data_IF_589051310802
#
_entry.id   IF_589051310802
#
_cell.length_a   1.000
_cell.length_b   1.000
_cell.length_c   1.000
_cell.angle_alpha   90.00
_cell.angle_beta   90.00
_cell.angle_gamma   90.00
#
_symmetry.space_group_name_H-M   'P 1'
#
loop_
_entity.id
_entity.type
_entity.pdbx_description
1 polymer ?
#
# COMPACT_ATOMS: atom_id res chain seq x y z
N UNK A 1 -4.35 -15.90 -10.91
CA UNK A 1 -3.08 -15.27 -10.34
C UNK A 1 -2.72 -13.86 -11.35
N UNK A 2 -3.41 -13.65 -12.17
CA UNK A 2 -3.25 -12.41 -13.35
C UNK A 2 -3.59 -11.51 -12.56
N UNK A 3 -4.46 -11.15 -12.09
CA UNK A 3 -5.56 -10.02 -11.53
C UNK A 3 -4.92 -9.67 -10.22
N UNK A 4 -3.65 -9.90 -9.72
CA UNK A 4 -2.92 -9.65 -8.30
C UNK A 4 -2.38 -8.34 -8.57
N UNK A 5 -2.45 -7.49 -9.09
CA UNK A 5 -1.31 -6.81 -9.94
C UNK A 5 -1.85 -5.36 -10.07
N UNK A 6 -3.72 -5.24 -9.99
CA UNK A 6 -3.82 -3.87 -10.17
C UNK A 6 -4.09 -3.40 -8.92
N UNK A 7 -3.99 -2.40 -8.02
CA UNK A 7 -4.30 -1.46 -6.69
C UNK A 7 -5.66 -1.24 -7.08
N UNK A 8 -6.08 -1.04 -5.97
CA UNK A 8 -7.75 -0.69 -6.22
C UNK A 8 -7.68 0.87 -6.75
N UNK A 9 -7.17 1.37 -7.29
CA UNK A 9 -7.13 2.92 -7.55
C UNK A 9 -6.46 3.32 -9.29
N UNK A 10 -5.42 2.89 -9.38
CA UNK A 10 -5.00 2.91 -10.86
C UNK A 10 -5.11 2.03 -12.38
N UNK A 11 -5.55 0.57 -11.77
CA UNK A 11 -6.52 -0.11 -12.93
C UNK A 11 -8.14 0.00 -12.78
N UNK A 12 -8.35 0.33 -11.55
CA UNK A 12 -9.86 -0.20 -11.66
C UNK A 12 -10.30 -1.86 -12.04
N UNK A 13 -11.65 -2.01 -11.85
CA UNK A 13 -11.58 -3.37 -12.95
C UNK A 13 -12.05 -2.78 -14.10
N UNK A 14 -11.28 -3.84 -14.94
CA UNK A 14 -10.91 -3.47 -16.45
C UNK A 14 -12.54 -3.54 -17.05
N UNK A 15 -12.36 -2.58 -17.96
CA UNK A 15 -14.07 -2.06 -18.33
C UNK A 15 -14.86 -1.25 -17.28
N UNK A 16 -14.70 -0.74 -16.04
CA UNK A 16 -15.33 -0.24 -15.60
C UNK A 16 -15.51 1.49 -15.96
N UNK A 17 -14.54 1.97 -16.60
CA UNK A 17 -14.34 3.29 -17.64
C UNK A 17 -15.55 3.33 -18.55
N UNK A 18 -15.88 1.76 -19.15
CA UNK A 18 -17.06 1.66 -20.35
C UNK A 18 -17.95 1.46 -19.44
N UNK A 19 -18.61 1.73 -18.42
CA UNK A 19 -19.86 1.20 -18.15
C UNK A 19 -20.88 2.80 -18.12
N UNK A 20 -21.71 2.36 -18.68
CA UNK A 20 -22.66 3.99 -18.74
C UNK A 20 -22.81 4.25 -16.88
N UNK A 21 -23.94 5.21 -16.92
CA UNK A 21 -24.08 5.88 -15.23
C UNK A 21 -24.91 4.99 -14.76
N UNK A 22 -26.01 4.81 -15.38
CA UNK A 22 -26.55 3.97 -14.73
C UNK A 22 -26.15 1.91 -14.29
N UNK A 23 -25.04 1.86 -15.56
CA UNK A 23 -24.84 0.29 -15.13
C UNK A 23 -23.68 0.37 -14.19
N UNK A 24 -23.05 1.74 -13.85
CA UNK A 24 -22.34 2.21 -12.86
C UNK A 24 -23.21 1.79 -11.55
N UNK A 25 -24.15 2.71 -11.52
CA UNK A 25 -25.13 2.89 -10.16
C UNK A 25 -25.36 1.46 -10.05
N UNK A 26 -25.36 0.64 -10.44
CA UNK A 26 -26.46 -0.53 -10.45
C UNK A 26 -25.15 -1.94 -9.85
N UNK A 27 -24.03 -1.52 -10.29
CA UNK A 27 -22.59 -2.05 -10.04
C UNK A 27 -22.09 -1.85 -8.44
N UNK A 28 -22.34 -0.28 -8.24
CA UNK A 28 -21.86 -0.07 -6.80
C UNK A 28 -23.08 -0.60 -5.69
N UNK A 29 -24.21 -0.21 -6.24
CA UNK A 29 -25.58 -1.06 -5.44
C UNK A 29 -25.28 -2.43 -5.17
N UNK A 30 -24.69 -3.08 -6.20
CA UNK A 30 -24.37 -4.87 -5.91
C UNK A 30 -23.40 -5.40 -5.14
N UNK A 31 -23.45 -5.80 -3.71
CA UNK A 31 -22.85 -6.27 -2.79
C UNK A 31 -21.80 -7.15 -3.49
N UNK A 32 -20.68 -6.77 -3.86
CA UNK A 32 -19.62 -7.69 -4.74
C UNK A 32 -18.55 -7.39 -4.41
N UNK A 33 -17.13 -8.58 -4.62
CA UNK A 33 -15.90 -8.56 -3.99
C UNK A 33 -14.94 -7.45 -4.87
N UNK A 34 -15.73 -7.00 -6.17
CA UNK A 34 -15.59 -6.12 -7.00
C UNK A 34 -15.73 -4.37 -6.86
N UNK A 35 -17.04 -4.40 -5.53
CA UNK A 35 -17.81 -3.20 -5.11
C UNK A 35 -17.00 -2.34 -5.28
N UNK A 36 -15.71 -2.31 -4.57
CA UNK A 36 -15.06 -1.32 -4.15
C UNK A 36 -14.50 -0.32 -5.60
N UNK A 37 -14.05 -1.16 -6.35
CA UNK A 37 -13.37 -0.58 -8.36
C UNK A 37 -14.69 0.14 -8.91
N UNK A 38 -15.84 -0.09 -8.51
CA UNK A 38 -17.11 0.94 -8.86
C UNK A 38 -17.03 2.09 -8.41
N UNK A 39 -17.02 2.01 -7.29
CA UNK A 39 -17.06 2.96 -6.04
C UNK A 39 -15.85 3.95 -6.49
N UNK A 40 -14.80 3.23 -6.63
CA UNK A 40 -13.66 4.41 -7.28
C UNK A 40 -13.74 5.44 -8.39
N UNK A 41 -14.37 4.31 -9.62
CA UNK A 41 -14.87 5.35 -10.46
C UNK A 41 -15.94 5.68 -10.29
N UNK A 42 -17.07 5.82 -9.91
CA UNK A 42 -18.04 6.98 -9.35
C UNK A 42 -17.18 7.68 -8.89
N UNK A 43 -16.59 7.81 -8.00
CA UNK A 43 -15.39 8.82 -7.61
C UNK A 43 -14.82 9.78 -8.51
N UNK A 44 -14.26 9.19 -9.52
CA UNK A 44 -13.40 10.02 -10.75
C UNK A 44 -14.24 10.76 -11.63
N UNK A 45 -15.64 9.98 -11.83
CA UNK A 45 -16.50 10.93 -12.55
C UNK A 45 -17.08 11.97 -11.93
N UNK A 46 -16.63 12.05 -10.68
CA UNK A 46 -16.83 13.10 -9.77
C UNK A 46 -18.43 13.29 -9.07
N UNK A 47 -18.60 11.55 -8.53
CA UNK A 47 -20.16 11.29 -7.98
C UNK A 47 -19.63 11.72 -6.52
N UNK A 48 -20.98 12.69 -5.98
CA UNK A 48 -20.78 12.77 -4.39
C UNK A 48 -21.22 11.85 -3.78
N UNK A 49 -20.22 12.10 -2.57
CA UNK A 49 -19.97 11.28 -1.57
C UNK A 49 -21.50 10.82 -0.82
N UNK A 50 -22.69 11.67 -1.00
CA UNK A 50 -23.98 11.91 -0.64
C UNK A 50 -25.04 10.17 -1.87
N UNK A 51 -24.68 10.80 -2.74
CA UNK A 51 -25.31 10.07 -4.10
C UNK A 51 -24.74 8.80 -3.90
N UNK A 52 -23.55 8.56 -3.70
CA UNK A 52 -23.09 7.29 -3.45
C UNK A 52 -23.19 6.18 -2.73
N UNK A 53 -23.34 7.21 -1.16
CA UNK A 53 -23.65 6.46 0.05
C UNK A 53 -25.27 5.90 -0.19
N UNK A 54 -25.89 6.85 -0.69
CA UNK A 54 -27.42 6.39 -1.11
C UNK A 54 -27.54 5.23 -1.52
N UNK A 55 -26.69 5.36 -2.93
CA UNK A 55 -26.49 3.92 -3.59
C UNK A 55 -26.18 2.19 -3.14
N UNK A 56 -25.29 3.11 -2.37
CA UNK A 56 -24.57 1.15 -1.51
C UNK A 56 -25.04 1.11 -0.11
N UNK A 57 -24.90 2.21 0.83
CA UNK A 57 -25.33 1.85 1.99
C UNK A 57 -23.86 2.11 2.75
N UNK A 58 -22.80 2.52 2.55
CA UNK A 58 -20.84 2.45 2.41
C UNK A 58 -21.54 3.89 3.73
N UNK A 59 -20.63 3.88 4.83
CA UNK A 59 -20.21 4.80 5.70
C UNK A 59 -19.60 6.19 4.59
N UNK A 60 -20.49 7.56 4.74
CA UNK A 60 -19.16 8.52 4.42
C UNK A 60 -18.07 8.51 4.88
N UNK A 61 -17.89 7.76 6.21
CA UNK A 61 -16.16 8.30 6.29
C UNK A 61 -14.77 7.43 5.60
N UNK A 62 -16.19 6.23 4.78
CA UNK A 62 -15.13 4.93 4.23
C UNK A 62 -15.00 5.47 2.76
N UNK A 63 -15.76 6.19 2.37
CA UNK A 63 -16.20 6.85 1.07
C UNK A 63 -15.44 8.07 1.14
N UNK A 64 -15.47 8.73 1.78
CA UNK A 64 -14.20 9.53 1.91
C UNK A 64 -12.54 9.55 2.20
N UNK A 65 -12.30 8.51 2.66
CA UNK A 65 -11.47 7.99 2.66
C UNK A 65 -10.59 7.68 1.27
N UNK A 66 -11.34 6.89 0.50
CA UNK A 66 -11.14 6.31 -0.87
C UNK A 66 -11.53 7.67 -1.35
N UNK A 67 -11.94 8.23 -1.24
CA UNK A 67 -12.01 9.96 -2.56
C UNK A 67 -10.41 10.54 -2.15
N UNK A 68 -10.21 10.62 -1.08
CA UNK A 68 -8.55 11.24 -0.76
C UNK A 68 -7.45 10.27 -1.17
N UNK A 69 -7.53 9.22 -1.56
CA UNK A 69 -6.55 8.38 -2.46
C UNK A 69 -6.71 8.87 -4.00
N UNK A 70 -8.16 8.76 -4.08
CA UNK A 70 -8.76 9.36 -5.70
C UNK A 70 -8.25 10.26 -6.18
N UNK A 71 -7.87 11.22 -5.28
CA UNK A 71 -7.83 13.01 -5.63
C UNK A 71 -6.18 12.79 -5.36
N UNK A 72 -5.78 12.22 -4.47
CA UNK A 72 -3.99 12.61 -4.65
C UNK A 72 -3.20 11.51 -5.89
N UNK A 73 -4.10 10.78 -6.26
CA UNK A 73 -3.80 9.67 -7.67
C UNK A 73 -4.00 10.59 -8.86
N UNK A 74 -5.22 11.24 -8.70
CA UNK A 74 -5.59 11.93 -10.06
C UNK A 74 -5.40 13.31 -10.20
N UNK A 75 -4.17 13.62 -8.78
CA UNK A 75 -3.75 15.04 -9.08
C UNK A 75 -2.32 15.21 -9.91
N UNK A 76 -1.62 13.90 -10.59
CA UNK A 76 -0.27 13.25 -11.32
C UNK A 76 -0.99 13.01 -12.33
N UNK A 77 -2.25 12.59 -12.72
CA UNK A 77 -2.50 12.17 -14.16
C UNK A 77 -2.19 12.81 -15.13
N UNK A 78 -1.64 12.18 -15.89
CA UNK A 78 -1.31 12.65 -17.19
C UNK A 78 -0.02 13.92 -17.64
N UNK A 79 0.99 13.67 -15.52
CA UNK A 79 2.14 14.33 -15.49
C UNK A 79 3.19 13.54 -16.24
N UNK A 80 4.55 14.10 -16.28
CA UNK A 80 5.66 13.76 -16.50
C UNK A 80 6.40 12.36 -15.18
N UNK A 81 6.47 11.61 -15.01
CA UNK A 81 7.31 11.24 -13.73
C UNK A 81 8.36 12.55 -13.13
N UNK A 82 9.13 13.06 -13.89
CA UNK A 82 10.01 14.18 -13.51
C UNK A 82 9.51 15.47 -12.97
N UNK A 83 8.10 15.87 -13.41
CA UNK A 83 8.01 16.95 -12.68
C UNK A 83 6.66 16.32 -11.26
N UNK A 84 6.67 15.17 -10.94
CA UNK A 84 6.42 15.05 -9.83
C UNK A 84 7.69 15.37 -8.39
N UNK A 85 7.55 16.34 -7.67
CA UNK A 85 8.33 16.52 -6.92
C UNK A 85 8.49 15.55 -5.31
N UNK A 86 9.45 15.80 -4.69
CA UNK A 86 9.52 14.60 -3.42
C UNK A 86 8.22 14.37 -2.41
N UNK A 87 7.79 15.45 -2.14
CA UNK A 87 6.28 15.72 -1.53
C UNK A 87 5.55 15.25 -2.03
N UNK A 88 4.67 15.60 -3.11
CA UNK A 88 4.21 14.86 -4.29
C UNK A 88 4.21 13.46 -3.85
N UNK A 89 5.87 12.99 -4.10
CA UNK A 89 5.90 11.62 -4.73
C UNK A 89 5.90 10.82 -3.26
N UNK A 90 6.18 11.35 -1.86
CA UNK A 90 5.50 10.89 -0.52
C UNK A 90 4.15 10.86 -0.62
N UNK A 91 3.77 11.65 -0.62
CA UNK A 91 2.30 11.58 -0.21
C UNK A 91 1.43 10.28 -1.29
N UNK A 92 1.62 10.33 -2.10
CA UNK A 92 1.34 9.23 -3.00
C UNK A 92 2.28 7.63 -2.31
N UNK A 93 2.62 7.65 -1.95
CA UNK A 93 3.42 6.71 -0.99
C UNK A 93 2.48 6.10 0.36
N UNK A 94 1.94 7.52 1.17
CA UNK A 94 1.68 7.69 2.13
C UNK A 94 0.23 6.91 2.12
N UNK A 95 -0.23 7.42 0.74
CA UNK A 95 -1.59 6.96 0.24
C UNK A 95 -1.70 5.28 -0.32
N UNK A 96 -0.91 4.91 -0.29
CA UNK A 96 -0.65 3.33 -0.85
C UNK A 96 -0.51 3.08 -2.15
N UNK A 97 -0.29 4.13 -3.11
CA UNK A 97 0.17 4.20 -4.30
C UNK A 97 1.45 3.02 -4.66
N UNK A 98 1.19 2.60 -5.51
CA UNK A 98 2.44 1.94 -5.90
C UNK A 98 2.84 2.59 -7.21
N UNK A 99 4.57 2.03 -7.27
CA UNK A 99 5.35 2.16 -8.34
C UNK A 99 4.59 2.00 -9.77
N UNK A 100 4.12 1.28 -9.70
CA UNK A 100 3.29 0.53 -10.72
C UNK A 100 1.73 1.22 -11.17
N UNK A 101 1.13 1.73 -10.07
CA UNK A 101 0.40 2.79 -10.22
C UNK A 101 0.60 4.27 -11.01
N UNK A 102 1.38 4.45 -10.17
CA UNK A 102 1.95 5.60 -10.89
C UNK A 102 2.82 5.73 -11.81
N UNK A 103 3.10 4.85 -12.80
CA UNK A 103 3.47 4.21 -14.01
C UNK A 103 2.33 4.65 -14.87
N UNK A 104 1.43 3.76 -14.64
CA UNK A 104 0.38 3.94 -15.24
C UNK A 104 -0.64 4.66 -15.41
N UNK A 105 -0.75 5.92 -13.99
CA UNK A 105 -1.34 7.25 -14.17
C UNK A 105 -0.26 8.37 -15.16
N UNK A 106 1.19 7.88 -15.30
CA UNK A 106 1.85 8.78 -15.86
C UNK A 106 2.29 8.71 -17.58
N UNK A 107 1.75 7.46 -17.57
CA UNK A 107 2.24 6.87 -18.78
C UNK A 107 3.71 6.21 -19.12
N UNK A 108 4.35 6.21 -17.82
CA UNK A 108 5.97 5.28 -17.81
C UNK A 108 6.54 4.17 -17.56
N UNK A 109 7.28 3.96 -16.71
CA UNK A 109 7.81 2.69 -16.63
C UNK A 109 7.66 2.70 -14.94
N UNK A 110 7.54 1.91 -14.39
CA UNK A 110 7.66 1.25 -13.01
C UNK A 110 8.81 1.32 -12.40
N UNK A 111 10.04 0.73 -13.23
CA UNK A 111 11.27 0.45 -12.95
C UNK A 111 11.80 2.08 -12.94
N UNK A 112 11.34 2.92 -13.83
CA UNK A 112 11.88 4.17 -14.04
C UNK A 112 11.48 5.07 -12.37
N UNK A 113 10.12 4.60 -12.53
CA UNK A 113 9.38 5.56 -11.32
C UNK A 113 9.99 5.24 -10.00
N UNK A 114 10.18 4.07 -9.86
CA UNK A 114 11.06 2.92 -8.52
C UNK A 114 12.45 3.78 -8.58
N UNK A 115 13.43 3.95 -9.67
CA UNK A 115 14.76 4.49 -9.21
C UNK A 115 14.77 5.97 -9.40
N UNK A 116 13.38 7.27 -9.74
CA UNK A 116 13.12 8.42 -10.13
C UNK A 116 12.90 8.81 -8.33
N UNK A 117 11.85 7.71 -7.88
CA UNK A 117 11.53 7.92 -6.32
C UNK A 117 12.91 8.15 -5.13
N UNK A 118 13.60 6.56 -5.71
CA UNK A 118 14.60 6.94 -4.93
C UNK A 118 15.38 7.82 -4.90
N UNK A 119 15.89 8.28 -6.33
CA UNK A 119 16.79 9.59 -6.32
C UNK A 119 16.30 10.67 -5.94
N UNK A 120 14.62 10.84 -5.75
CA UNK A 120 14.27 12.32 -4.67
C UNK A 120 14.41 11.81 -3.39
N UNK A 121 14.78 10.31 -2.75
CA UNK A 121 14.96 9.91 -0.95
C UNK A 121 13.52 9.86 -0.81
N UNK A 122 13.04 9.32 -1.56
CA UNK A 122 11.24 8.77 -1.06
C UNK A 122 11.59 7.20 -0.38
N UNK A 123 12.07 6.60 0.25
CA UNK A 123 11.99 5.68 0.38
C UNK A 123 11.41 5.33 1.96
N UNK A 124 11.00 3.72 2.02
CA UNK A 124 9.96 3.95 2.72
C UNK A 124 11.10 3.18 4.42
N UNK A 125 11.26 3.15 5.30
CA UNK A 125 11.74 2.63 6.46
C UNK A 125 10.88 1.54 7.64
N UNK A 126 11.46 0.75 7.94
CA UNK A 126 10.85 0.02 8.86
C UNK A 126 10.92 0.02 10.41
N UNK A 127 9.64 0.12 10.76
CA UNK A 127 9.22 0.36 12.26
C UNK A 127 9.33 -0.42 13.17
N UNK A 128 9.59 -1.02 13.95
CA UNK A 128 8.93 -1.86 15.29
C UNK A 128 7.73 -1.92 15.79
N UNK A 129 6.96 -2.77 15.97
CA UNK A 129 5.76 -2.93 16.28
C UNK A 129 5.41 -3.03 17.94
N UNK A 130 4.72 -1.73 18.72
CA UNK A 130 4.64 -1.07 20.11
C UNK A 130 3.69 -2.32 20.91
N UNK A 131 4.18 -3.06 20.67
CA UNK A 131 3.15 -4.32 21.68
C UNK A 131 2.82 -4.05 23.29
N UNK A 132 3.58 -2.57 23.71
CA UNK A 132 3.43 -2.60 25.24
C UNK A 132 2.78 -1.38 25.32
N UNK A 133 2.08 -0.49 24.43
CA UNK A 133 1.06 0.63 24.48
C UNK A 133 2.17 1.88 24.74
N UNK A 134 3.27 1.99 24.69
CA UNK A 134 4.27 2.99 24.37
C UNK A 134 4.40 2.97 26.20
N UNK A 135 3.60 1.88 26.94
CA UNK A 135 4.09 1.82 28.53
C UNK A 135 5.94 1.12 28.95
N UNK A 136 6.37 0.81 27.79
CA UNK A 136 7.65 0.24 28.07
C UNK A 136 8.24 0.12 26.60
N UNK A 137 9.17 0.67 26.71
CA UNK A 137 10.42 -0.09 25.37
C UNK A 137 10.09 -1.62 24.47
N UNK A 138 9.39 -1.45 23.67
CA UNK A 138 8.72 -2.77 22.61
C UNK A 138 10.26 -3.96 22.16
N UNK A 139 10.01 -5.04 22.48
CA UNK A 139 11.32 -5.86 22.50
C UNK A 139 11.31 -6.91 21.64
N UNK A 140 10.01 -6.84 20.48
CA UNK A 140 9.55 -7.69 19.59
C UNK A 140 10.57 -7.50 18.38
N UNK A 141 10.73 -8.47 17.65
CA UNK A 141 11.45 -8.66 16.55
C UNK A 141 9.77 -8.49 15.43
N UNK A 142 8.45 -8.06 15.31
CA UNK A 142 7.38 -7.45 14.64
C UNK A 142 8.16 -5.82 13.99
N UNK A 143 8.27 -6.07 12.70
CA UNK A 143 8.35 -4.79 11.98
C UNK A 143 7.17 -4.77 10.68
N UNK A 144 7.12 -3.63 10.78
CA UNK A 144 5.84 -3.17 9.90
C UNK A 144 7.24 -1.97 8.56
N UNK A 145 6.39 -1.83 7.41
CA UNK A 145 7.23 -1.11 6.41
C UNK A 145 6.19 -0.23 5.88
N UNK A 146 6.64 1.54 6.08
CA UNK A 146 5.99 2.65 6.18
C UNK A 146 6.37 3.66 5.61
N UNK A 147 5.74 4.65 4.80
CA UNK A 147 6.42 6.32 4.49
C UNK A 147 5.85 7.23 5.56
N UNK A 148 6.99 7.42 6.69
CA UNK A 148 6.24 8.50 7.59
C UNK A 148 6.07 9.25 7.27
N UNK A 149 5.49 10.84 8.05
CA UNK A 149 5.61 11.78 8.22
C UNK A 149 7.14 12.14 8.53
N UNK A 150 8.21 13.34 7.90
CA UNK A 150 9.04 13.49 8.22
C UNK A 150 8.70 14.89 8.60
N UNK A 151 8.74 15.03 9.92
CA UNK A 151 9.01 16.51 10.83
C UNK A 151 10.29 17.16 10.23
N UNK A 152 10.45 17.69 9.22
CA UNK A 152 11.05 18.62 9.10
C UNK A 152 11.42 19.71 10.22
N UNK A 153 12.11 18.90 10.98
CA UNK A 153 13.07 20.12 11.83
C UNK A 153 14.09 21.24 11.48
N UNK A 154 14.50 21.00 10.43
CA UNK A 154 14.80 22.21 9.36
C UNK A 154 14.85 22.07 8.19
N UNK A 155 14.78 23.21 7.76
CA UNK A 155 14.15 24.11 6.63
C UNK A 155 15.47 23.50 5.44
N UNK A 156 16.76 23.15 6.36
CA UNK A 156 17.53 22.39 4.97
C UNK A 156 18.45 20.75 5.13
N UNK A 157 17.02 20.59 5.51
CA UNK A 157 16.92 19.25 5.56
C UNK A 157 16.85 18.37 4.29
N UNK A 158 17.79 18.70 3.25
CA UNK A 158 17.29 18.00 1.94
C UNK A 158 17.01 16.57 1.88
N UNK A 159 17.41 15.48 3.05
CA UNK A 159 17.10 14.60 3.11
C UNK A 159 16.56 14.17 4.32
N UNK A 160 15.44 14.13 4.57
CA UNK A 160 14.73 13.06 6.00
C UNK A 160 14.15 12.08 5.48
N UNK A 161 15.08 10.88 5.66
CA UNK A 161 14.30 9.54 6.03
C UNK A 161 14.27 8.99 7.32
N UNK A 162 12.97 8.53 7.61
CA UNK A 162 12.71 8.46 8.92
C UNK A 162 13.86 6.90 9.08
N UNK A 163 14.41 7.26 10.16
CA UNK A 163 15.12 6.38 10.72
C UNK A 163 14.72 4.33 10.91
N UNK A 164 15.62 3.68 10.15
CA UNK A 164 15.32 2.06 10.25
C UNK A 164 15.47 1.77 11.81
N UNK A 165 14.55 1.14 12.51
CA UNK A 165 14.62 0.27 13.95
C UNK A 165 15.13 -0.93 13.74
N UNK A 166 15.02 -1.69 12.64
CA UNK A 166 15.44 -2.69 12.28
C UNK A 166 17.23 -2.90 12.89
N UNK A 167 17.65 -3.96 13.48
CA UNK A 167 19.21 -3.88 13.18
C UNK A 167 19.27 -5.13 12.94
N UNK A 168 19.78 -5.40 11.59
CA UNK A 168 20.45 -6.48 10.82
C UNK A 168 21.64 -7.10 11.65
N UNK A 169 21.33 -8.77 11.98
CA UNK A 169 22.86 -9.44 12.01
C UNK A 169 23.60 -9.35 10.80
N UNK A 170 24.89 -9.00 11.03
CA UNK A 170 25.97 -9.54 9.77
C UNK A 170 25.92 -11.03 9.72
N UNK A 171 25.10 -11.57 9.24
CA UNK A 171 24.93 -13.13 8.41
C UNK A 171 24.33 -13.02 7.34
N UNK A 172 24.53 -14.47 6.73
CA UNK A 172 23.97 -14.74 5.42
C UNK A 172 21.89 -14.78 5.49
N UNK A 173 21.24 -14.21 4.89
CA UNK A 173 19.85 -13.90 5.28
C UNK A 173 19.00 -15.14 4.19
N UNK A 174 18.39 -14.91 4.83
CA UNK A 174 16.44 -15.88 3.94
C UNK A 174 15.49 -15.19 4.61
N UNK A 175 14.95 -14.73 3.31
CA UNK A 175 13.39 -14.20 3.59
C UNK A 175 12.71 -15.04 2.89
N UNK A 176 11.49 -15.74 3.90
CA UNK A 176 10.41 -16.75 3.69
C UNK A 176 9.36 -15.34 3.17
N UNK A 177 9.05 -16.10 2.07
CA UNK A 177 7.12 -15.25 1.72
C UNK A 177 6.32 -15.76 2.16
N UNK A 178 5.48 -15.74 3.20
CA UNK A 178 4.15 -16.22 3.55
C UNK A 178 2.65 -16.04 2.54
N UNK A 179 2.14 -16.95 2.96
CA UNK A 179 0.74 -17.01 2.09
C UNK A 179 -0.07 -15.27 2.33
N UNK A 180 0.09 -14.63 2.77
CA UNK A 180 -1.01 -13.54 3.32
C UNK A 180 -1.31 -13.91 4.64
N UNK A 181 -2.25 -12.60 4.96
CA UNK A 181 -3.16 -12.76 6.24
C UNK A 181 -4.15 -13.78 6.17
N UNK A 182 -4.36 -14.61 7.01
CA UNK A 182 -5.33 -15.58 7.31
C UNK A 182 -6.76 -15.17 7.05
N UNK A 183 -7.71 -15.88 6.74
CA UNK A 183 -9.04 -15.91 6.65
C UNK A 183 -9.64 -16.35 7.60
N UNK A 184 -10.47 -15.68 7.87
CA UNK A 184 -11.78 -16.44 8.85
C UNK A 184 -11.40 -18.16 8.84
N UNK A 185 -11.53 -19.02 9.64
CA UNK A 185 -11.49 -20.41 9.30
C UNK A 185 -10.11 -20.89 9.10
N UNK A 186 -9.10 -20.09 8.62
CA UNK A 186 -7.84 -20.80 8.71
C UNK A 186 -7.09 -20.57 9.82
N UNK A 187 -6.29 -21.27 9.88
CA UNK A 187 -5.53 -21.89 11.43
C UNK A 187 -3.71 -22.01 11.02
N UNK A 188 -2.95 -22.08 11.98
CA UNK A 188 -2.02 -22.56 12.10
C UNK A 188 -1.27 -23.49 10.98
N UNK A 189 -1.92 -24.41 10.46
CA UNK A 189 -1.46 -25.33 9.15
C UNK A 189 -0.50 -24.21 8.07
N UNK A 190 -1.37 -23.02 7.87
CA UNK A 190 -0.66 -22.18 6.91
C UNK A 190 0.70 -21.57 7.22
N UNK A 191 1.10 -21.20 8.81
CA UNK A 191 2.14 -20.54 9.28
C UNK A 191 3.37 -21.95 9.32
N UNK A 192 3.02 -23.18 9.84
CA UNK A 192 3.74 -24.13 10.03
C UNK A 192 4.95 -24.56 9.09
N UNK A 193 4.57 -24.37 7.90
CA UNK A 193 5.62 -24.71 7.16
C UNK A 193 6.82 -23.58 7.02
N UNK A 194 6.17 -22.48 7.19
CA UNK A 194 6.70 -20.82 7.37
C UNK A 194 8.02 -20.93 8.19
N UNK A 195 7.26 -21.02 9.51
CA UNK A 195 8.18 -21.48 10.96
C UNK A 195 8.94 -22.62 11.10
N UNK A 196 8.71 -23.39 10.79
CA UNK A 196 9.63 -25.00 10.51
C UNK A 196 10.56 -24.35 9.31
N UNK A 197 10.78 -23.69 8.37
CA UNK A 197 11.45 -23.47 7.23
C UNK A 197 12.86 -22.57 7.72
N UNK A 198 12.10 -21.61 8.58
CA UNK A 198 12.72 -20.86 9.33
C UNK A 198 14.08 -21.31 10.88
N UNK A 199 13.26 -22.22 11.25
CA UNK A 199 13.61 -22.72 12.50
C UNK A 199 14.57 -23.38 11.91
N UNK A 200 14.37 -24.15 10.62
CA UNK A 200 15.81 -25.07 10.01
C UNK A 200 17.25 -24.27 9.28
N UNK A 201 16.55 -23.07 8.65
CA UNK A 201 17.35 -22.26 8.14
C UNK A 201 18.10 -21.59 9.36
N UNK A 202 17.40 -20.72 10.55
CA UNK A 202 18.10 -20.16 11.23
C UNK A 202 19.10 -21.38 12.42
N UNK A 203 19.14 -23.26 12.47
CA UNK A 203 20.08 -23.83 12.51
C UNK A 203 21.36 -23.63 11.40
N UNK A 204 21.35 -23.84 10.58
CA UNK A 204 22.09 -23.45 9.65
C UNK A 204 23.15 -22.05 9.55
N UNK A 205 22.68 -21.38 10.63
CA UNK A 205 23.29 -19.67 10.70
C UNK A 205 22.63 -18.78 10.32
N UNK A 206 21.76 -19.12 9.23
CA UNK A 206 20.88 -17.57 8.51
C UNK A 206 20.49 -16.98 9.31
N UNK A 207 20.42 -15.49 9.53
CA UNK A 207 19.31 -14.94 9.73
C UNK A 207 17.79 -14.86 9.41
N UNK A 208 16.69 -15.25 9.54
CA UNK A 208 15.74 -15.17 9.26
C UNK A 208 14.98 -14.08 9.14
N UNK A 209 13.78 -13.92 8.06
CA UNK A 209 12.82 -12.85 8.15
C UNK A 209 11.88 -13.30 7.22
N UNK A 210 10.41 -13.86 7.66
CA UNK A 210 9.33 -13.84 7.83
C UNK A 210 8.41 -13.08 7.16
N UNK A 211 7.99 -12.89 6.11
CA UNK A 211 7.11 -11.59 4.85
C UNK A 211 5.74 -11.84 5.01
N UNK A 212 4.76 -11.07 5.62
CA UNK A 212 3.43 -11.51 5.98
C UNK A 212 2.70 -13.00 6.06
N UNK A 213 3.05 -12.95 7.02
CA UNK A 213 3.14 -14.79 7.34
C UNK A 213 2.00 -13.93 8.86
N UNK A 214 0.77 -13.96 8.90
CA UNK A 214 0.07 -13.15 9.72
C UNK A 214 0.22 -12.62 11.31
#
# INVERSE_FOLDING_TARGET
LEDGHQGICAGGKEGADKLSDDELAQAVATPTEHRIFFVVEALRRGWDIARIHAICGIDPWYLNRINDMVQVQESIRGLRVEDIDADAMRLLKQYGTSDAEIAALTGSDERFVRAYRKGLGVVPSMKTVDTCAAEFSSATEYHYKTYENIFRTSPDAKKCVAPDETTPADKPKAMILGAGPNRIGQGIEFDYCCVHAAMALKKLGFETIIVNCN
#
